data_IF_272600804109
#
_entry.id   IF_272600804109
#
_cell.length_a   1.000
_cell.length_b   1.000
_cell.length_c   1.000
_cell.angle_alpha   90.00
_cell.angle_beta   90.00
_cell.angle_gamma   90.00
#
_symmetry.space_group_name_H-M   'P 1'
#
loop_
_entity.id
_entity.type
_entity.pdbx_description
1 polymer ?
#
# COMPACT_ATOMS: atom_id res chain seq x y z
N UNK A 1 7.26 22.49 -7.39
CA UNK A 1 7.71 22.50 -5.70
C UNK A 1 7.12 20.75 -5.49
N UNK A 2 7.91 20.01 -4.90
CA UNK A 2 7.54 18.97 -4.47
C UNK A 2 6.50 18.89 -2.83
N UNK A 3 5.83 17.72 -2.77
CA UNK A 3 4.66 18.29 -2.27
C UNK A 3 5.22 18.34 -0.38
N UNK A 4 5.63 17.11 -0.27
CA UNK A 4 6.79 16.72 1.28
C UNK A 4 7.66 18.08 1.48
N UNK A 5 8.11 18.73 0.52
CA UNK A 5 9.11 19.75 0.62
C UNK A 5 8.22 20.70 1.21
N UNK A 6 7.07 20.94 0.68
CA UNK A 6 5.79 22.19 0.66
C UNK A 6 5.26 22.01 2.16
N UNK A 7 4.97 20.42 2.65
CA UNK A 7 4.78 20.69 4.33
C UNK A 7 5.95 20.47 4.71
N UNK A 8 6.70 20.08 4.35
CA UNK A 8 7.91 20.18 5.58
C UNK A 8 7.92 21.77 5.97
N UNK A 9 7.95 22.86 5.15
CA UNK A 9 8.52 24.15 5.08
C UNK A 9 7.20 24.35 5.96
N UNK A 10 5.73 24.00 6.04
CA UNK A 10 4.77 24.59 6.60
C UNK A 10 4.74 24.06 7.99
N UNK A 11 4.90 23.01 8.41
CA UNK A 11 5.12 22.37 9.58
C UNK A 11 6.35 23.32 10.53
N UNK A 12 7.29 23.83 9.69
CA UNK A 12 8.52 24.21 10.52
C UNK A 12 8.29 26.01 10.78
N UNK A 13 6.78 26.29 10.23
CA UNK A 13 6.67 28.05 9.93
C UNK A 13 4.94 27.90 10.97
N UNK A 14 5.13 26.55 10.95
CA UNK A 14 3.24 27.00 11.88
C UNK A 14 3.03 27.81 13.13
N UNK A 15 2.49 27.97 14.30
CA UNK A 15 2.30 28.67 15.26
C UNK A 15 2.92 28.55 16.31
N UNK A 16 3.71 27.41 16.20
CA UNK A 16 4.10 26.97 17.68
C UNK A 16 5.71 26.88 17.37
N UNK A 17 6.05 27.05 16.05
CA UNK A 17 7.29 26.67 15.82
C UNK A 17 8.39 27.40 16.51
N UNK A 18 9.43 26.96 16.96
CA UNK A 18 10.80 27.62 17.40
C UNK A 18 11.40 28.58 16.23
N UNK A 19 12.00 29.65 16.85
CA UNK A 19 12.84 30.80 16.17
C UNK A 19 13.90 30.23 15.20
N UNK A 20 14.28 29.02 15.62
CA UNK A 20 15.19 27.78 15.03
C UNK A 20 14.72 27.34 13.62
N UNK A 21 13.47 27.13 13.79
CA UNK A 21 12.83 25.73 12.66
C UNK A 21 12.18 27.15 11.78
N UNK A 22 12.05 28.36 12.20
CA UNK A 22 11.33 29.48 11.46
C UNK A 22 13.00 29.89 10.15
N UNK A 23 13.88 30.01 11.31
CA UNK A 23 15.43 30.55 10.63
C UNK A 23 15.71 29.47 9.18
N UNK A 24 15.45 28.13 9.91
CA UNK A 24 16.03 26.70 9.03
C UNK A 24 14.89 26.56 7.46
N UNK A 25 13.42 27.27 7.91
CA UNK A 25 12.60 26.84 6.76
C UNK A 25 13.58 28.35 5.81
N UNK A 26 13.38 29.37 6.58
CA UNK A 26 14.35 30.25 5.79
C UNK A 26 15.27 30.09 4.86
N UNK A 27 16.47 29.25 5.31
CA UNK A 27 17.79 29.20 4.79
C UNK A 27 17.49 28.23 3.70
N UNK A 28 16.32 27.50 3.94
CA UNK A 28 15.63 26.21 3.36
C UNK A 28 15.22 26.71 1.66
N UNK A 29 14.79 27.76 1.77
CA UNK A 29 14.23 28.26 0.60
C UNK A 29 15.15 29.55 0.14
N UNK A 30 16.10 30.24 0.38
CA UNK A 30 17.19 31.29 0.13
C UNK A 30 18.55 30.85 0.12
N UNK A 31 19.09 29.82 0.68
CA UNK A 31 20.82 29.23 0.67
C UNK A 31 20.37 27.73 0.16
N UNK A 32 21.08 27.50 -0.91
CA UNK A 32 21.30 26.30 -1.43
C UNK A 32 22.13 25.72 -0.93
N UNK A 33 23.34 25.65 -0.07
CA UNK A 33 24.02 25.28 0.30
C UNK A 33 23.77 24.14 1.53
N UNK A 34 22.10 24.86 2.49
CA UNK A 34 21.43 24.75 3.59
C UNK A 34 21.13 23.40 2.93
N UNK A 35 20.09 23.52 1.50
CA UNK A 35 19.45 22.98 1.53
C UNK A 35 19.69 21.48 0.77
N UNK A 36 21.24 21.88 -0.15
CA UNK A 36 21.94 20.59 -0.33
C UNK A 36 22.26 19.93 0.93
N UNK A 37 22.89 20.52 1.79
CA UNK A 37 23.24 19.43 3.18
C UNK A 37 21.75 18.80 4.11
N UNK A 38 21.02 19.27 3.82
CA UNK A 38 19.81 18.81 4.26
C UNK A 38 19.21 17.30 3.51
N UNK A 39 19.11 17.84 2.25
CA UNK A 39 19.00 16.63 1.35
C UNK A 39 20.38 15.41 1.33
N UNK A 40 21.35 15.81 1.85
CA UNK A 40 22.08 14.52 2.34
C UNK A 40 21.93 13.87 3.83
N UNK A 41 21.69 14.29 3.89
CA UNK A 41 21.20 14.01 6.03
C UNK A 41 20.10 13.34 6.04
N UNK A 42 18.92 13.78 4.70
CA UNK A 42 17.66 13.15 4.79
C UNK A 42 17.71 11.53 3.91
N UNK A 43 18.94 11.81 2.62
CA UNK A 43 18.71 10.56 2.08
C UNK A 43 19.88 9.39 2.94
N UNK A 44 20.71 9.91 4.06
CA UNK A 44 21.28 9.12 5.39
C UNK A 44 20.26 8.35 5.90
N UNK A 45 19.45 9.46 6.57
CA UNK A 45 18.60 8.64 7.62
C UNK A 45 17.08 8.00 6.82
N UNK A 46 17.07 7.96 5.38
CA UNK A 46 16.40 7.01 4.91
C UNK A 46 16.95 5.84 4.48
N UNK A 47 17.95 6.01 4.40
CA UNK A 47 19.39 4.79 4.12
C UNK A 47 19.24 3.79 5.23
N UNK A 48 19.39 4.68 6.31
CA UNK A 48 19.41 3.99 7.71
C UNK A 48 18.15 3.21 8.15
N UNK A 49 17.04 3.83 7.82
CA UNK A 49 15.85 3.66 8.05
C UNK A 49 15.17 2.17 6.99
N UNK A 50 15.77 2.27 5.75
CA UNK A 50 15.63 1.05 5.06
C UNK A 50 16.26 -0.03 5.16
N UNK A 51 17.66 0.05 5.52
CA UNK A 51 18.43 -0.73 6.15
C UNK A 51 17.51 -1.64 7.60
N UNK A 52 17.18 -0.85 8.28
CA UNK A 52 16.46 -1.65 9.85
C UNK A 52 15.19 -2.41 9.02
N UNK A 53 14.60 -1.28 8.45
CA UNK A 53 13.53 -2.10 7.82
C UNK A 53 14.05 -3.82 7.38
N UNK A 54 14.78 -3.76 6.78
CA UNK A 54 15.69 -5.24 5.54
C UNK A 54 16.16 -5.83 6.68
N UNK A 55 16.27 -5.73 7.57
CA UNK A 55 17.23 -6.36 9.10
C UNK A 55 15.75 -7.29 10.14
N UNK A 56 14.67 -6.28 10.03
CA UNK A 56 13.73 -6.59 11.20
C UNK A 56 12.44 -7.53 9.79
N UNK A 57 12.72 -7.38 8.19
CA UNK A 57 12.52 -8.42 7.29
C UNK A 57 12.76 -9.79 7.39
N UNK A 58 14.87 -9.82 7.38
CA UNK A 58 14.83 -11.01 7.49
C UNK A 58 15.10 -12.10 9.22
N UNK A 59 14.88 -11.11 10.11
CA UNK A 59 14.71 -11.51 11.46
C UNK A 59 13.10 -12.33 11.60
N UNK A 60 12.46 -11.44 10.67
CA UNK A 60 10.83 -12.05 11.10
C UNK A 60 10.96 -13.21 10.51
N UNK A 61 11.64 -13.85 9.19
CA UNK A 61 11.26 -14.73 8.18
C UNK A 61 12.43 -15.40 8.76
N UNK A 62 13.69 -15.49 9.29
CA UNK A 62 14.09 -16.90 9.40
C UNK A 62 13.82 -17.45 10.80
N UNK A 63 13.00 -16.63 11.75
CA UNK A 63 12.12 -16.88 12.86
C UNK A 63 10.95 -17.77 12.55
N UNK A 64 10.51 -17.17 11.72
CA UNK A 64 8.63 -17.27 11.27
C UNK A 64 8.46 -18.28 10.55
N UNK A 65 8.59 -19.60 10.62
CA UNK A 65 8.20 -20.77 9.31
C UNK A 65 6.83 -20.36 8.76
N UNK A 66 5.88 -19.39 8.92
CA UNK A 66 5.09 -19.52 8.42
C UNK A 66 4.87 -17.35 7.42
N UNK A 67 5.76 -17.27 7.81
CA UNK A 67 5.90 -15.74 7.50
C UNK A 67 5.75 -15.54 5.46
N UNK A 68 4.68 -14.78 5.39
CA UNK A 68 4.78 -14.46 3.68
C UNK A 68 5.91 -14.44 3.08
N UNK A 69 5.60 -14.37 1.68
CA UNK A 69 7.16 -13.74 1.10
C UNK A 69 7.68 -12.51 1.68
N UNK A 70 9.10 -12.15 1.77
CA UNK A 70 10.13 -10.85 1.47
C UNK A 70 9.31 -9.45 0.63
N UNK A 71 8.76 -9.75 -0.09
CA UNK A 71 8.21 -8.50 -1.19
C UNK A 71 6.60 -8.31 -0.52
N UNK A 72 6.11 -9.44 0.21
CA UNK A 72 4.91 -9.12 0.26
C UNK A 72 4.72 -8.43 2.48
N UNK A 73 5.80 -8.71 2.56
CA UNK A 73 6.39 -7.96 3.67
C UNK A 73 6.77 -6.20 3.62
N UNK A 74 7.89 -6.41 3.00
CA UNK A 74 8.19 -5.22 2.31
C UNK A 74 7.31 -4.52 1.89
N UNK A 75 6.60 -4.69 1.14
CA UNK A 75 5.30 -3.66 0.85
C UNK A 75 4.52 -3.56 1.59
N UNK A 76 3.63 -4.22 2.65
CA UNK A 76 2.94 -3.85 3.64
C UNK A 76 3.59 -3.18 4.87
N UNK A 77 4.39 -3.56 5.36
CA UNK A 77 5.63 -2.73 6.42
C UNK A 77 5.93 -1.05 5.35
N UNK A 78 6.20 -0.91 4.86
CA UNK A 78 6.40 0.20 4.07
C UNK A 78 5.36 1.59 3.43
N UNK A 79 3.90 0.56 3.44
CA UNK A 79 2.65 1.30 3.65
C UNK A 79 2.23 1.74 5.19
N UNK A 80 1.84 0.92 5.58
CA UNK A 80 1.39 0.56 7.21
C UNK A 80 1.74 -0.13 8.04
N UNK A 81 3.53 0.02 7.83
CA UNK A 81 4.44 0.25 9.08
C UNK A 81 4.58 -1.29 9.72
N UNK A 82 5.55 -2.00 10.67
CA UNK A 82 5.75 -3.60 10.69
C UNK A 82 4.80 -3.96 11.39
N UNK A 83 3.68 -3.58 12.46
CA UNK A 83 3.06 -3.49 13.68
C UNK A 83 1.53 -4.19 13.27
N UNK A 84 1.17 -3.47 12.08
CA UNK A 84 0.19 -3.94 11.13
C UNK A 84 0.28 -5.20 10.37
N UNK A 85 1.45 -5.96 10.30
CA UNK A 85 1.66 -7.16 10.00
C UNK A 85 0.86 -8.38 11.17
N UNK A 86 1.00 -8.01 12.00
CA UNK A 86 0.52 -9.39 13.49
C UNK A 86 1.14 -10.16 13.70
N UNK A 87 2.74 -10.32 12.32
CA UNK A 87 3.47 -11.41 12.27
C UNK A 87 4.25 -11.04 14.04
N UNK A 88 4.86 -9.87 14.22
CA UNK A 88 5.28 -9.53 15.65
C UNK A 88 4.75 -9.71 17.09
N UNK A 89 3.49 -9.97 17.09
CA UNK A 89 2.46 -9.96 18.30
C UNK A 89 2.83 -11.42 17.97
N UNK A 90 2.39 -11.99 17.20
CA UNK A 90 2.28 -13.94 17.25
C UNK A 90 3.70 -14.17 17.44
N UNK A 91 4.58 -13.90 17.08
CA UNK A 91 5.85 -14.38 17.97
C UNK A 91 6.11 -14.17 18.72
N UNK A 92 6.16 -12.67 19.83
CA UNK A 92 6.13 -12.95 21.13
C UNK A 92 4.72 -13.85 21.92
N UNK A 93 3.87 -14.26 20.85
CA UNK A 93 3.05 -15.15 22.41
C UNK A 93 3.51 -16.36 21.80
N UNK A 94 4.22 -16.87 21.09
CA UNK A 94 5.34 -17.98 20.86
C UNK A 94 6.07 -17.79 21.50
N UNK A 95 7.14 -16.67 21.49
CA UNK A 95 8.38 -16.50 22.69
C UNK A 95 7.94 -17.00 23.72
N UNK A 96 6.57 -16.36 24.14
CA UNK A 96 6.29 -16.53 25.54
C UNK A 96 5.75 -17.90 26.19
N UNK A 97 5.61 -19.06 25.03
CA UNK A 97 5.40 -20.16 25.53
C UNK A 97 6.58 -21.33 25.43
N UNK A 98 7.86 -20.92 25.13
CA UNK A 98 8.68 -21.59 24.56
C UNK A 98 9.59 -22.06 26.34
N UNK A 99 10.11 -23.51 25.82
CA UNK A 99 10.99 -24.02 26.88
C UNK A 99 12.00 -23.59 26.88
N UNK A 100 13.24 -23.40 28.29
CA UNK A 100 14.48 -22.89 27.54
C UNK A 100 15.22 -23.52 26.51
N UNK A 101 15.14 -24.74 26.12
CA UNK A 101 15.93 -24.73 24.94
C UNK A 101 15.40 -24.40 23.49
N UNK A 102 14.33 -24.59 23.45
CA UNK A 102 13.55 -24.06 22.14
C UNK A 102 13.57 -22.20 22.41
N UNK A 103 13.77 -21.82 23.28
CA UNK A 103 14.30 -20.21 23.58
C UNK A 103 15.63 -19.95 23.49
N UNK A 104 16.80 -20.85 23.80
CA UNK A 104 18.14 -20.98 23.48
C UNK A 104 18.34 -21.10 21.73
N UNK A 105 17.43 -21.87 21.28
CA UNK A 105 17.89 -21.86 19.44
C UNK A 105 17.11 -21.06 19.05
N UNK A 106 16.01 -20.29 19.31
CA UNK A 106 15.60 -19.34 18.60
C UNK A 106 16.42 -18.29 18.86
N UNK A 107 16.98 -17.90 19.73
CA UNK A 107 18.12 -16.98 20.47
C UNK A 107 19.05 -17.15 19.39
N UNK A 108 19.54 -18.24 19.08
CA UNK A 108 21.00 -18.75 18.35
C UNK A 108 20.74 -18.33 16.36
N UNK A 109 19.30 -18.87 16.22
CA UNK A 109 18.43 -18.41 14.98
C UNK A 109 18.86 -17.47 14.52
N UNK A 110 18.54 -16.01 15.90
CA UNK A 110 18.53 -14.85 15.50
C UNK A 110 19.86 -14.26 15.27
N UNK A 111 20.83 -14.91 15.96
CA UNK A 111 21.87 -14.40 16.08
C UNK A 111 22.92 -14.71 15.06
N UNK A 112 22.27 -15.94 14.31
CA UNK A 112 23.31 -16.34 12.94
C UNK A 112 22.49 -15.84 11.79
N UNK A 113 21.28 -15.18 11.94
CA UNK A 113 20.46 -14.29 10.70
C UNK A 113 21.55 -12.85 11.11
N UNK A 114 21.86 -12.48 12.49
CA UNK A 114 22.23 -11.24 12.35
C UNK A 114 23.84 -10.97 11.93
N UNK A 115 24.61 -12.08 11.96
CA UNK A 115 26.50 -12.69 11.75
C UNK A 115 26.20 -12.74 10.40
N UNK A 116 25.25 -13.53 9.44
CA UNK A 116 25.24 -14.05 8.32
C UNK A 116 24.51 -12.99 7.12
N UNK A 117 23.40 -12.23 7.91
CA UNK A 117 23.11 -11.31 7.18
C UNK A 117 22.14 -12.12 6.13
N UNK A 118 21.66 -11.59 4.99
CA UNK A 118 20.88 -11.75 3.88
C UNK A 118 21.90 -10.98 2.74
N UNK A 119 22.47 -11.53 1.89
CA UNK A 119 23.23 -11.37 0.65
C UNK A 119 22.01 -11.36 -0.49
N UNK A 120 20.93 -11.98 -0.29
CA UNK A 120 19.76 -11.95 -1.33
C UNK A 120 18.80 -10.73 -1.31
N UNK A 121 19.28 -9.25 0.02
CA UNK A 121 18.73 -8.27 0.32
C UNK A 121 19.72 -7.25 0.19
N UNK A 122 21.11 -7.62 -0.21
CA UNK A 122 22.02 -6.82 0.15
C UNK A 122 22.75 -6.33 1.28
N UNK A 123 22.29 -7.00 2.79
CA UNK A 123 22.36 -7.05 3.85
C UNK A 123 23.56 -7.93 4.02
N UNK A 124 24.32 -7.08 4.69
CA UNK A 124 26.05 -7.47 5.17
C UNK A 124 25.72 -7.98 6.63
N UNK A 125 26.04 -9.11 7.22
CA UNK A 125 25.93 -8.89 9.18
C UNK A 125 26.56 -7.67 9.31
N UNK A 126 25.48 -7.46 10.74
CA UNK A 126 25.34 -6.64 11.14
C UNK A 126 25.56 -6.59 12.68
N UNK A 127 26.29 -7.43 13.39
CA UNK A 127 26.54 -7.89 14.55
C UNK A 127 27.55 -6.89 15.02
N UNK A 128 27.92 -6.03 14.13
CA UNK A 128 29.31 -5.16 15.17
C UNK A 128 28.52 -3.85 15.20
N UNK A 129 27.56 -3.38 14.29
CA UNK A 129 27.02 -2.40 14.30
C UNK A 129 25.86 -1.99 15.50
N UNK A 130 24.98 -3.11 15.76
CA UNK A 130 24.44 -2.84 16.53
C UNK A 130 24.69 -4.30 18.09
N UNK A 131 25.87 -3.79 18.23
CA UNK A 131 26.79 -4.46 19.17
C UNK A 131 26.07 -4.32 20.80
N UNK A 132 24.71 -3.65 20.94
CA UNK A 132 23.89 -3.43 22.20
C UNK A 132 22.83 -4.19 21.99
N UNK A 133 22.17 -4.85 21.30
CA UNK A 133 21.05 -5.98 20.99
C UNK A 133 21.48 -7.00 20.85
N UNK A 134 22.63 -7.72 20.17
CA UNK A 134 23.57 -8.55 19.75
C UNK A 134 24.11 -9.10 21.42
N UNK A 135 24.78 -8.59 22.15
CA UNK A 135 25.55 -8.34 23.56
C UNK A 135 24.45 -8.56 25.04
N UNK A 136 22.90 -7.75 24.46
CA UNK A 136 22.33 -8.10 25.30
C UNK A 136 21.58 -10.00 25.21
N UNK A 137 21.13 -9.44 23.71
CA UNK A 137 20.73 -11.26 23.17
C UNK A 137 21.72 -12.49 23.91
N UNK A 138 23.02 -12.34 24.02
CA UNK A 138 23.86 -13.04 24.57
C UNK A 138 23.83 -13.29 25.53
N UNK A 139 23.41 -12.18 26.66
CA UNK A 139 24.07 -12.28 27.91
C UNK A 139 22.46 -12.59 28.31
N UNK A 140 21.35 -12.25 27.62
CA UNK A 140 19.90 -13.44 27.84
C UNK A 140 20.25 -14.83 27.73
N UNK A 141 20.68 -15.51 26.74
CA UNK A 141 21.13 -16.80 26.50
C UNK A 141 22.30 -17.25 27.25
N UNK A 142 23.38 -16.65 27.86
CA UNK A 142 24.18 -17.50 28.92
C UNK A 142 23.30 -17.35 30.19
N UNK A 143 21.91 -16.31 30.21
CA UNK A 143 21.30 -16.44 31.46
C UNK A 143 20.33 -17.92 31.50
N UNK A 144 19.95 -17.73 30.53
CA UNK A 144 19.15 -19.12 30.47
C UNK A 144 19.97 -20.41 30.69
N UNK A 145 20.93 -20.46 30.15
CA UNK A 145 21.92 -21.78 29.75
C UNK A 145 22.06 -21.94 31.58
N UNK A 146 22.49 -20.81 32.19
CA UNK A 146 22.89 -20.81 33.42
C UNK A 146 21.54 -21.63 34.41
N UNK A 147 20.54 -20.76 34.01
CA UNK A 147 19.15 -21.45 34.64
C UNK A 147 18.44 -22.89 34.50
N UNK A 148 19.14 -23.39 33.15
CA UNK A 148 19.11 -24.17 32.81
C UNK A 148 19.46 -25.77 33.45
N UNK A 149 20.72 -25.54 33.27
CA UNK A 149 21.97 -26.23 33.86
C UNK A 149 21.86 -26.23 35.79
N UNK A 150 21.33 -24.58 36.35
CA UNK A 150 20.55 -25.42 37.64
C UNK A 150 19.59 -25.97 38.10
N UNK A 151 18.66 -25.63 37.51
CA UNK A 151 17.87 -26.55 36.95
C UNK A 151 17.70 -27.95 37.15
N UNK A 152 18.21 -28.85 36.06
CA UNK A 152 18.58 -29.96 35.64
C UNK A 152 19.09 -30.49 37.14
N UNK A 153 19.48 -29.89 37.84
CA UNK A 153 20.50 -30.45 39.13
C UNK A 153 19.36 -30.74 40.50
N UNK A 154 17.91 -30.04 40.12
CA UNK A 154 16.98 -30.47 40.86
C UNK A 154 15.98 -30.91 40.42
N UNK A 155 15.93 -31.83 39.30
CA UNK A 155 15.20 -31.84 38.62
C UNK A 155 13.79 -31.75 38.31
N UNK A 156 13.79 -30.61 38.07
CA UNK A 156 12.83 -29.50 37.72
C UNK A 156 13.00 -28.75 36.55
N UNK A 157 11.34 -28.88 36.04
CA UNK A 157 11.53 -28.03 34.51
C UNK A 157 11.07 -27.49 34.23
N UNK A 158 11.93 -25.95 33.86
CA UNK A 158 11.42 -24.83 33.79
C UNK A 158 10.33 -24.55 33.32
N UNK A 159 9.59 -23.74 33.89
CA UNK A 159 8.08 -23.27 33.00
C UNK A 159 7.93 -21.34 33.05
N UNK A 160 7.53 -20.97 32.37
CA UNK A 160 7.03 -19.22 31.75
C UNK A 160 5.61 -20.02 32.51
N UNK A 161 5.67 -18.64 33.45
CA UNK A 161 3.99 -18.06 34.18
C UNK A 161 3.00 -18.20 32.48
N UNK A 162 3.15 -17.81 31.59
CA UNK A 162 2.50 -17.93 30.23
C UNK A 162 1.89 -18.88 29.96
N UNK A 163 3.24 -20.12 30.04
CA UNK A 163 2.14 -21.69 29.77
C UNK A 163 1.18 -22.11 30.75
N UNK A 164 0.67 -21.66 31.90
CA UNK A 164 -0.08 -22.06 33.06
C UNK A 164 -1.13 -20.98 32.89
N UNK A 165 -1.10 -19.65 31.76
CA UNK A 165 -2.62 -19.05 31.53
C UNK A 165 -3.37 -19.50 30.53
N UNK A 166 -2.79 -20.49 29.67
CA UNK A 166 -3.75 -21.07 28.28
C UNK A 166 -4.18 -22.31 28.45
N UNK A 167 -4.69 -22.61 29.98
CA UNK A 167 -5.20 -24.01 30.57
C UNK A 167 -6.51 -23.19 31.21
N UNK A 168 -7.27 -23.19 30.39
CA UNK A 168 -8.91 -22.20 30.37
C UNK A 168 -8.98 -21.25 30.51
N UNK A 169 -9.99 -20.24 30.13
CA UNK A 169 -10.56 -18.82 30.96
C UNK A 169 -11.64 -19.65 31.39
N UNK A 170 -11.68 -19.41 33.03
CA UNK A 170 -13.13 -19.00 33.56
C UNK A 170 -13.51 -17.83 34.13
N UNK A 171 -14.73 -17.50 33.65
CA UNK A 171 -15.59 -16.42 33.18
C UNK A 171 -16.15 -16.08 34.26
N UNK A 172 -15.63 -16.33 35.82
CA UNK A 172 -16.05 -15.43 36.86
C UNK A 172 -14.88 -15.10 37.74
N UNK A 173 -15.16 -13.57 38.14
CA UNK A 173 -14.15 -12.58 38.93
C UNK A 173 -13.39 -13.59 39.92
N UNK A 174 -14.14 -14.42 40.97
CA UNK A 174 -14.09 -15.42 41.80
C UNK A 174 -12.89 -16.64 41.52
N UNK A 175 -13.07 -16.72 40.40
CA UNK A 175 -12.20 -18.10 39.48
C UNK A 175 -11.21 -17.37 39.57
N UNK A 176 -11.19 -16.58 38.51
CA UNK A 176 -9.81 -15.24 37.97
C UNK A 176 -8.84 -15.43 39.16
N UNK A 177 -9.32 -15.05 40.34
CA UNK A 177 -8.50 -14.30 41.61
C UNK A 177 -8.22 -15.25 42.45
N UNK A 178 -8.44 -16.63 42.74
CA UNK A 178 -8.14 -18.14 43.15
C UNK A 178 -7.30 -18.45 41.85
N UNK A 179 -7.56 -18.42 40.74
CA UNK A 179 -6.32 -18.95 40.03
C UNK A 179 -4.69 -18.23 39.82
N UNK A 180 -5.05 -16.45 39.77
CA UNK A 180 -3.57 -15.69 39.88
C UNK A 180 -3.14 -16.29 41.43
N UNK A 181 -4.10 -16.34 42.51
CA UNK A 181 -3.18 -16.96 43.81
C UNK A 181 -2.69 -18.10 43.67
N UNK A 182 -3.08 -19.18 42.91
CA UNK A 182 -2.76 -20.47 42.57
C UNK A 182 -1.60 -20.59 41.89
N UNK A 183 -1.38 -19.62 40.69
CA UNK A 183 -0.17 -19.51 39.60
C UNK A 183 0.59 -19.01 40.50
N UNK A 184 0.87 -18.15 41.25
CA UNK A 184 2.04 -17.53 42.13
C UNK A 184 2.63 -18.28 43.10
N UNK A 185 1.92 -18.94 43.66
CA UNK A 185 2.33 -20.32 44.53
C UNK A 185 2.67 -21.45 44.10
N UNK A 186 2.51 -22.03 42.65
CA UNK A 186 3.33 -22.76 41.70
C UNK A 186 4.07 -22.63 41.39
N UNK A 187 4.49 -21.40 40.91
CA UNK A 187 6.23 -20.82 40.26
C UNK A 187 6.95 -21.20 41.69
N UNK A 188 8.08 -21.57 40.97
CA UNK A 188 9.38 -21.43 42.06
C UNK A 188 9.95 -20.72 41.55
N UNK A 189 11.29 -20.23 42.63
CA UNK A 189 11.93 -19.12 42.64
C UNK A 189 12.24 -19.19 40.99
N UNK A 190 12.44 -20.27 41.06
CA UNK A 190 13.53 -19.87 39.38
C UNK A 190 12.58 -19.90 38.02
N UNK A 191 11.67 -20.60 38.30
CA UNK A 191 10.50 -19.98 36.93
C UNK A 191 10.01 -18.48 36.85
N UNK A 192 9.79 -18.30 37.84
CA UNK A 192 10.08 -16.36 38.42
C UNK A 192 11.26 -15.82 37.51
N UNK A 193 12.62 -16.34 37.79
CA UNK A 193 13.53 -15.74 37.09
C UNK A 193 13.51 -15.79 35.41
N UNK A 194 13.54 -17.38 35.23
CA UNK A 194 13.13 -17.79 33.91
C UNK A 194 12.30 -16.82 32.88
N UNK A 195 10.90 -16.45 33.80
CA UNK A 195 9.58 -15.55 33.37
C UNK A 195 10.09 -14.39 33.16
N UNK A 196 11.26 -13.24 34.01
CA UNK A 196 11.90 -12.14 33.62
C UNK A 196 12.57 -12.21 32.56
N UNK A 197 13.54 -13.44 32.05
CA UNK A 197 14.46 -12.99 30.85
C UNK A 197 13.50 -13.44 29.62
N UNK A 198 12.28 -14.32 29.42
CA UNK A 198 11.36 -14.45 28.46
C UNK A 198 10.62 -12.59 28.23
N UNK A 199 10.27 -11.95 29.42
CA UNK A 199 9.81 -10.54 29.39
C UNK A 199 10.77 -9.53 29.02
N UNK A 200 12.47 -9.76 29.49
CA UNK A 200 13.52 -8.87 29.06
C UNK A 200 13.69 -9.15 26.92
N UNK A 201 13.78 -10.50 26.82
CA UNK A 201 13.76 -10.37 25.82
C UNK A 201 12.64 -10.26 24.60
N UNK A 202 11.56 -10.29 24.99
CA UNK A 202 10.42 -9.79 24.50
C UNK A 202 10.82 -7.95 24.46
N UNK A 203 10.77 -7.50 25.53
CA UNK A 203 11.11 -5.92 25.71
C UNK A 203 11.76 -5.98 24.28
N UNK A 204 13.25 -5.99 24.15
CA UNK A 204 14.20 -6.45 23.27
C UNK A 204 14.21 -6.40 22.09
N UNK A 205 13.67 -7.13 21.77
CA UNK A 205 12.39 -7.30 20.68
C UNK A 205 11.57 -6.65 20.02
N UNK A 206 10.39 -6.14 21.03
CA UNK A 206 9.68 -4.69 20.60
C UNK A 206 10.42 -3.83 20.51
N UNK A 207 11.46 -3.78 20.80
CA UNK A 207 12.21 -2.32 20.81
C UNK A 207 12.68 -2.57 19.20
N UNK A 208 13.54 -3.85 19.12
CA UNK A 208 14.09 -3.96 17.38
C UNK A 208 13.20 -3.89 16.59
N UNK A 209 11.69 -4.57 16.62
CA UNK A 209 10.72 -4.68 15.78
C UNK A 209 9.80 -3.43 15.27
N UNK A 210 10.50 -1.93 16.43
CA UNK A 210 9.61 -0.98 15.82
C UNK A 210 10.66 -0.13 14.65
N UNK A 211 9.75 -0.21 13.81
CA UNK A 211 9.68 0.71 12.98
C UNK A 211 8.87 1.91 12.30
N UNK A 212 9.39 3.27 11.99
CA UNK A 212 8.54 4.23 11.98
C UNK A 212 7.87 4.28 10.57
N UNK A 213 7.46 4.59 10.35
CA UNK A 213 6.48 4.19 8.88
C UNK A 213 7.21 5.76 7.96
N UNK A 214 7.86 5.72 6.64
CA UNK A 214 8.75 6.46 6.20
C UNK A 214 8.48 7.62 5.05
N UNK A 215 6.86 7.91 5.16
CA UNK A 215 5.94 8.66 4.99
C UNK A 215 5.78 9.74 6.19
N UNK A 216 5.74 11.13 5.28
CA UNK A 216 6.44 11.83 4.26
C UNK A 216 7.80 12.61 4.94
N UNK A 217 8.34 11.92 5.03
CA UNK A 217 9.95 11.96 5.04
C UNK A 217 10.13 13.14 4.04
N UNK A 218 10.73 14.53 4.13
CA UNK A 218 11.13 15.43 3.49
C UNK A 218 11.80 15.20 2.19
N UNK A 219 11.27 15.60 0.86
CA UNK A 219 11.37 14.96 -0.20
C UNK A 219 11.72 13.13 -0.80
N UNK A 220 10.54 12.61 -0.09
CA UNK A 220 10.23 11.42 -0.56
C UNK A 220 10.08 11.18 -1.92
N UNK A 221 9.25 12.26 -2.34
CA UNK A 221 9.03 11.80 -3.80
C UNK A 221 9.90 11.78 -5.06
N UNK A 222 11.36 12.02 -4.39
CA UNK A 222 12.72 11.97 -5.38
C UNK A 222 13.33 10.33 -5.44
N UNK A 223 12.72 9.44 -4.30
CA UNK A 223 13.23 8.32 -4.48
C UNK A 223 11.97 6.92 -4.71
N UNK A 224 11.02 7.44 -4.31
CA UNK A 224 9.41 6.67 -4.56
C UNK A 224 8.97 7.62 -5.85
N UNK A 225 8.30 6.27 -6.17
CA UNK A 225 7.34 6.04 -7.27
C UNK A 225 5.90 6.09 -7.48
N UNK A 226 5.69 7.15 -7.71
CA UNK A 226 3.72 6.89 -7.07
C UNK A 226 3.15 7.23 -8.70
N UNK A 227 3.28 7.35 -9.58
CA UNK A 227 2.99 7.74 -10.66
C UNK A 227 2.01 6.38 -11.08
N UNK A 228 1.19 5.82 -10.68
CA UNK A 228 0.76 3.98 -10.76
C UNK A 228 -0.47 4.60 -11.99
N UNK A 229 -1.24 5.57 -11.96
CA UNK A 229 -1.79 5.65 -12.86
C UNK A 229 -1.44 5.75 -14.04
N UNK A 230 -0.48 6.39 -14.25
CA UNK A 230 -0.12 7.04 -15.83
C UNK A 230 0.91 5.45 -16.56
N UNK A 231 1.02 4.91 -15.50
CA UNK A 231 1.86 3.08 -16.02
C UNK A 231 0.62 2.42 -16.04
N UNK A 232 -0.44 2.52 -15.34
CA UNK A 232 -1.77 1.73 -15.52
C UNK A 232 -2.12 1.91 -16.87
N UNK A 233 -2.33 3.56 -17.62
CA UNK A 233 -2.56 3.14 -19.04
C UNK A 233 -1.93 2.67 -19.74
N UNK A 234 -0.67 2.70 -19.55
CA UNK A 234 0.14 2.68 -20.64
C UNK A 234 0.30 0.62 -20.77
N UNK A 235 0.53 0.47 -19.84
CA UNK A 235 0.73 -1.42 -19.60
C UNK A 235 -0.57 -2.02 -19.35
N UNK A 236 -1.78 -1.71 -18.75
CA UNK A 236 -3.27 -1.96 -19.01
C UNK A 236 -3.59 -1.16 -19.61
N UNK A 237 -3.52 -0.75 -21.11
CA UNK A 237 -4.78 0.10 -21.82
C UNK A 237 -6.00 -0.34 -21.64
N UNK A 238 -7.12 0.29 -21.40
CA UNK A 238 -8.53 -0.09 -21.56
C UNK A 238 -9.19 0.49 -22.97
N UNK A 239 -8.67 0.21 -24.06
CA UNK A 239 -9.33 1.01 -25.20
C UNK A 239 -10.83 1.26 -25.36
N UNK A 240 -11.02 0.30 -24.93
CA UNK A 240 -12.76 -0.11 -24.86
C UNK A 240 -13.63 1.43 -24.13
N UNK A 241 -13.37 0.95 -22.86
CA UNK A 241 -13.75 2.62 -21.85
C UNK A 241 -13.23 3.54 -22.19
N UNK A 242 -11.99 3.80 -23.09
CA UNK A 242 -11.54 4.86 -23.39
C UNK A 242 -12.73 5.38 -24.26
N UNK A 243 -12.79 4.46 -25.60
CA UNK A 243 -13.46 4.97 -26.44
C UNK A 243 -15.23 4.52 -26.01
N UNK A 244 -15.74 4.55 -25.14
CA UNK A 244 -16.84 4.63 -24.94
C UNK A 244 -17.50 6.28 -23.91
N UNK A 245 -16.19 5.95 -23.15
CA UNK A 245 -15.94 7.72 -22.09
C UNK A 245 -16.03 9.02 -23.76
N UNK A 246 -15.09 8.40 -24.54
CA UNK A 246 -14.87 9.59 -25.65
C UNK A 246 -16.25 10.25 -26.66
N UNK A 247 -16.99 8.68 -26.63
CA UNK A 247 -18.07 9.13 -27.01
C UNK A 247 -19.46 9.24 -26.37
N UNK A 248 -19.36 8.95 -25.17
CA UNK A 248 -20.33 9.29 -24.11
C UNK A 248 -20.43 11.01 -23.62
N UNK A 249 -18.98 11.13 -22.91
CA UNK A 249 -18.51 12.63 -22.64
C UNK A 249 -17.51 13.25 -23.34
N UNK A 250 -17.79 13.64 -25.07
CA UNK A 250 -16.76 14.10 -25.49
C UNK A 250 -16.02 15.60 -24.85
N UNK A 251 -16.67 16.54 -24.29
CA UNK A 251 -16.57 17.18 -23.54
C UNK A 251 -15.44 17.13 -22.76
N UNK A 252 -14.68 15.81 -21.97
CA UNK A 252 -13.82 15.36 -21.22
C UNK A 252 -12.68 16.01 -22.23
N UNK A 253 -12.38 15.57 -23.19
CA UNK A 253 -11.73 15.24 -24.34
C UNK A 253 -11.42 16.85 -25.06
N UNK A 254 -12.39 16.90 -25.74
CA UNK A 254 -11.96 18.56 -26.23
C UNK A 254 -12.41 19.68 -25.31
N UNK A 255 -11.12 19.66 -24.26
CA UNK A 255 -11.23 21.16 -23.76
C UNK A 255 -12.02 22.28 -24.48
N UNK A 256 -13.54 22.30 -23.68
CA UNK A 256 -14.51 23.25 -24.36
C UNK A 256 -14.07 24.10 -25.30
N UNK A 257 -13.98 24.03 -26.52
CA UNK A 257 -13.61 25.05 -27.37
C UNK A 257 -14.94 25.99 -28.04
N UNK A 258 -15.84 26.10 -26.48
CA UNK A 258 -17.01 26.84 -26.83
C UNK A 258 -16.97 28.09 -26.08
N UNK A 259 -15.45 28.51 -25.14
CA UNK A 259 -15.47 29.40 -24.27
C UNK A 259 -14.36 30.27 -24.85
N UNK A 260 -13.81 29.82 -25.85
CA UNK A 260 -12.64 31.20 -26.22
C UNK A 260 -13.56 31.28 -27.82
N UNK A 261 -14.16 32.90 -28.73
CA UNK A 261 -14.44 33.37 -29.93
C UNK A 261 -16.05 33.09 -29.98
N UNK A 262 -16.92 33.95 -29.79
CA UNK A 262 -18.03 34.16 -30.18
C UNK A 262 -17.77 34.19 -31.95
N UNK A 263 -18.10 33.10 -32.38
CA UNK A 263 -17.98 33.00 -34.21
C UNK A 263 -16.90 31.41 -34.33
N UNK A 264 -16.66 30.54 -33.86
CA UNK A 264 -16.46 29.20 -34.29
C UNK A 264 -17.57 28.58 -33.87
N UNK A 265 -17.91 28.02 -35.04
CA UNK A 265 -19.15 26.99 -35.47
C UNK A 265 -18.76 26.20 -34.40
N UNK A 266 -18.97 25.37 -33.77
CA UNK A 266 -18.76 24.12 -32.88
C UNK A 266 -19.24 23.14 -33.55
N UNK A 267 -18.27 22.53 -34.54
CA UNK A 267 -18.95 20.96 -35.55
C UNK A 267 -19.47 20.04 -34.80
N UNK A 268 -20.65 19.60 -35.06
CA UNK A 268 -21.80 18.98 -33.97
C UNK A 268 -20.96 17.35 -33.92
N UNK A 269 -20.91 17.19 -32.79
CA UNK A 269 -20.44 15.75 -32.58
C UNK A 269 -21.43 14.80 -32.72
N UNK A 270 -21.71 14.15 -33.75
CA UNK A 270 -22.45 13.47 -34.91
C UNK A 270 -22.30 12.45 -34.46
N UNK A 271 -21.42 11.38 -34.37
CA UNK A 271 -20.77 10.22 -33.82
C UNK A 271 -20.82 10.23 -32.05
N UNK A 272 -20.93 11.16 -31.38
CA UNK A 272 -21.23 10.77 -29.84
C UNK A 272 -22.65 10.96 -29.58
N UNK A 273 -23.49 11.70 -30.78
CA UNK A 273 -24.83 11.50 -30.86
C UNK A 273 -25.34 10.81 -31.02
N UNK A 274 -24.90 9.84 -31.98
CA UNK A 274 -25.59 8.32 -32.88
C UNK A 274 -25.08 7.23 -31.57
N UNK A 275 -24.03 7.96 -31.05
CA UNK A 275 -23.47 6.31 -30.00
C UNK A 275 -24.59 6.64 -29.03
N UNK A 276 -25.44 7.64 -28.61
CA UNK A 276 -26.07 7.61 -27.59
C UNK A 276 -27.89 7.54 -27.70
N UNK A 277 -28.22 7.14 -29.26
CA UNK A 277 -28.96 6.67 -29.40
C UNK A 277 -29.00 5.20 -30.04
N UNK A 278 -27.86 5.02 -30.24
CA UNK A 278 -26.92 3.84 -30.41
C UNK A 278 -27.41 2.63 -28.84
N UNK A 279 -26.38 3.80 -28.02
CA UNK A 279 -26.98 2.87 -26.61
C UNK A 279 -28.46 2.93 -26.09
N UNK A 280 -29.91 3.60 -26.69
CA UNK A 280 -31.04 3.55 -26.26
C UNK A 280 -31.65 2.80 -27.01
N UNK A 281 -31.09 2.14 -27.81
CA UNK A 281 -31.95 1.43 -29.27
C UNK A 281 -31.45 -0.31 -28.46
N UNK A 282 -32.88 -1.02 -29.09
CA UNK A 282 -32.70 -2.53 -29.64
C UNK A 282 -30.84 -2.73 -29.80
N UNK A 283 -31.33 -4.76 -29.99
CA UNK A 283 -30.29 -4.97 -30.97
C UNK A 283 -30.46 -4.90 -32.43
N UNK A 284 -31.24 -4.91 -32.73
CA UNK A 284 -31.88 -4.42 -34.22
C UNK A 284 -32.42 -3.12 -34.06
N UNK A 285 -31.96 -2.48 -35.09
CA UNK A 285 -32.41 -0.97 -34.89
C UNK A 285 -32.66 -0.36 -36.49
N UNK A 286 -33.65 -0.09 -36.54
CA UNK A 286 -34.61 0.95 -37.83
C UNK A 286 -33.75 1.75 -38.13
N UNK A 287 -33.58 2.18 -39.13
CA UNK A 287 -32.16 2.66 -40.26
C UNK A 287 -33.35 4.39 -40.23
N UNK A 288 -34.22 4.27 -40.60
CA UNK A 288 -35.38 5.13 -40.96
C UNK A 288 -35.29 6.15 -39.30
N UNK A 289 -35.79 5.34 -38.65
CA UNK A 289 -36.26 6.11 -37.24
C UNK A 289 -35.07 6.25 -36.50
N UNK A 290 -33.78 5.77 -36.60
CA UNK A 290 -32.31 6.20 -36.40
C UNK A 290 -32.15 7.46 -37.23
N UNK A 291 -32.40 7.49 -38.24
CA UNK A 291 -32.36 9.14 -39.42
C UNK A 291 -33.01 10.20 -38.53
N UNK A 292 -34.21 9.38 -38.34
CA UNK A 292 -35.44 10.98 -37.69
C UNK A 292 -34.87 11.36 -36.39
N UNK A 293 -34.49 10.68 -35.70
CA UNK A 293 -33.91 10.78 -33.96
C UNK A 293 -32.51 11.57 -34.48
N UNK A 294 -31.63 11.36 -34.94
CA UNK A 294 -30.64 12.12 -35.28
C UNK A 294 -30.90 13.30 -36.23
N UNK A 295 -32.17 13.47 -37.01
CA UNK A 295 -31.86 14.78 -37.91
C UNK A 295 -32.24 16.03 -36.64
N UNK A 296 -33.58 15.16 -36.07
CA UNK A 296 -34.17 16.09 -34.68
C UNK A 296 -32.88 16.64 -33.67
N UNK A 297 -32.00 15.95 -33.44
CA UNK A 297 -31.34 16.06 -32.62
C UNK A 297 -29.82 17.01 -32.69
N UNK A 298 -29.42 16.78 -33.84
CA UNK A 298 -28.13 17.42 -34.75
C UNK A 298 -29.01 19.05 -34.82
N UNK A 299 -30.13 19.44 -35.43
CA UNK A 299 -30.42 20.58 -35.77
C UNK A 299 -30.87 21.00 -34.42
N UNK A 300 -31.27 20.57 -33.13
CA UNK A 300 -31.38 21.53 -32.25
C UNK A 300 -30.31 21.78 -31.37
N UNK A 301 -29.17 20.59 -31.80
CA UNK A 301 -28.11 21.34 -31.26
C UNK A 301 -27.05 22.18 -32.12
N UNK A 302 -27.15 22.52 -33.28
CA UNK A 302 -26.40 23.27 -33.75
C UNK A 302 -27.17 24.29 -34.03
N UNK A 303 -26.02 25.56 -33.60
CA UNK A 303 -26.66 26.83 -33.57
C UNK A 303 -26.34 27.66 -35.10
N UNK A 304 -26.18 26.68 -36.08
CA UNK A 304 -26.21 26.94 -37.54
C UNK A 304 -27.48 26.16 -38.57
N UNK A 305 -28.61 27.18 -39.25
CA UNK A 305 -29.28 25.97 -40.14
C UNK A 305 -28.90 24.92 -40.97
N UNK A 306 -28.85 23.71 -40.45
CA UNK A 306 -28.39 22.59 -41.66
C UNK A 306 -29.40 22.37 -42.26
N UNK A 307 -28.97 22.30 -43.93
CA UNK A 307 -29.90 21.64 -44.85
C UNK A 307 -29.46 19.98 -44.24
N UNK A 308 -31.44 19.49 -45.27
CA UNK A 308 -31.07 18.33 -45.34
C UNK A 308 -30.01 17.24 -45.71
N UNK A 309 -29.55 17.46 -46.44
CA UNK A 309 -28.00 17.24 -47.49
C UNK A 309 -26.67 17.76 -46.17
N UNK A 310 -26.85 18.14 -45.78
CA UNK A 310 -25.69 18.55 -44.40
C UNK A 310 -25.98 17.10 -43.36
N UNK A 311 -26.95 17.58 -42.94
CA UNK A 311 -27.74 16.00 -41.85
C UNK A 311 -27.59 15.38 -42.24
N UNK A 312 -27.77 14.52 -43.35
CA UNK A 312 -27.47 13.21 -43.86
C UNK A 312 -25.85 13.06 -44.47
N UNK A 313 -25.29 14.09 -44.78
CA UNK A 313 -23.46 13.81 -44.93
C UNK A 313 -23.27 13.32 -43.08
N UNK A 314 -23.37 13.96 -42.19
CA UNK A 314 -22.93 13.75 -40.66
C UNK A 314 -23.86 12.04 -40.12
N UNK A 315 -24.90 11.81 -40.78
CA UNK A 315 -25.41 11.04 -40.24
C UNK A 315 -24.54 9.74 -40.70
N UNK A 316 -24.43 9.64 -42.20
CA UNK A 316 -23.31 8.56 -43.05
C UNK A 316 -21.96 8.71 -42.46
N UNK A 317 -21.61 9.48 -42.48
CA UNK A 317 -19.84 9.71 -41.23
C UNK A 317 -20.09 8.67 -40.51
N UNK A 318 -21.83 9.80 -39.48
CA UNK A 318 -21.17 8.90 -37.74
C UNK A 318 -21.67 7.48 -38.18
N UNK A 319 -21.95 6.89 -38.95
CA UNK A 319 -22.96 5.37 -38.72
C UNK A 319 -21.39 5.13 -39.91
N UNK A 320 -20.07 5.30 -40.72
CA UNK A 320 -19.18 4.47 -41.02
C UNK A 320 -18.26 4.80 -39.47
N UNK A 321 -18.12 5.41 -39.07
CA UNK A 321 -17.41 5.74 -37.52
C UNK A 321 -18.05 4.91 -36.66
N UNK A 322 -19.18 4.39 -36.65
CA UNK A 322 -19.55 3.51 -35.84
C UNK A 322 -19.34 1.83 -36.50
N UNK A 323 -19.72 2.03 -37.27
CA UNK A 323 -19.22 0.39 -38.19
C UNK A 323 -17.57 0.01 -38.31
N UNK A 324 -16.77 1.13 -38.41
CA UNK A 324 -15.40 1.38 -38.49
C UNK A 324 -14.89 0.49 -36.96
N UNK A 325 -16.00 1.28 -35.83
CA UNK A 325 -15.81 0.87 -34.66
C UNK A 325 -16.15 -0.62 -34.16
N UNK A 326 -16.66 -1.21 -34.94
CA UNK A 326 -17.05 -2.09 -34.77
C UNK A 326 -18.36 -2.61 -33.72
N UNK A 327 -19.02 -1.79 -33.99
CA UNK A 327 -20.48 -1.04 -33.47
C UNK A 327 -21.52 -1.63 -33.75
N UNK A 328 -21.22 -1.51 -35.05
CA UNK A 328 -22.55 -1.21 -36.26
C UNK A 328 -22.12 -2.44 -37.07
N UNK A 329 -23.69 -3.16 -37.89
CA UNK A 329 -23.06 -4.25 -38.81
C UNK A 329 -24.39 -3.88 -39.73
N UNK A 330 -24.51 -4.05 -40.70
CA UNK A 330 -25.56 -4.44 -41.86
C UNK A 330 -26.49 -5.39 -41.48
N UNK A 331 -27.56 -5.61 -40.71
CA UNK A 331 -28.97 -6.55 -40.35
C UNK A 331 -28.59 -7.40 -41.73
N UNK A 332 -28.29 -8.76 -41.83
CA UNK A 332 -28.59 -10.07 -42.87
C UNK A 332 -29.98 -10.38 -41.99
N UNK A 333 -30.77 -10.18 -41.26
CA UNK A 333 -31.80 -10.84 -40.51
C UNK A 333 -33.48 -9.58 -41.23
N UNK A 334 -33.26 -8.24 -41.33
CA UNK A 334 -34.38 -7.74 -41.95
C UNK A 334 -33.66 -6.51 -42.68
N UNK A 335 -34.47 -6.17 -43.92
CA UNK A 335 -33.84 -5.03 -44.15
C UNK A 335 -33.98 -3.89 -43.78
N UNK A 336 -33.52 -3.00 -44.37
CA UNK A 336 -33.39 -1.09 -43.69
C UNK A 336 -32.91 -1.35 -42.30
N UNK A 337 -32.38 -2.75 -41.87
CA UNK A 337 -31.98 -2.86 -40.46
C UNK A 337 -30.37 -2.72 -40.01
N UNK A 338 -29.97 -1.82 -38.62
CA UNK A 338 -28.54 -1.67 -38.32
C UNK A 338 -28.55 -2.92 -37.34
N UNK A 339 -27.82 -3.92 -37.27
CA UNK A 339 -27.61 -4.74 -35.85
C UNK A 339 -26.55 -4.21 -34.98
N UNK A 340 -26.66 -4.33 -33.88
CA UNK A 340 -25.41 -3.89 -32.94
C UNK A 340 -24.58 -5.43 -32.94
N UNK A 341 -23.01 -5.01 -32.97
CA UNK A 341 -22.27 -6.12 -32.71
C UNK A 341 -21.87 -6.14 -31.18
N UNK A 342 -20.59 -5.08 -31.34
CA UNK A 342 -19.78 -5.27 -30.09
C UNK A 342 -21.03 -4.54 -28.81
N UNK A 343 -20.59 -5.20 -27.38
CA UNK A 343 -21.16 -4.19 -26.37
C UNK A 343 -22.65 -4.80 -26.01
N UNK A 344 -22.96 -5.78 -26.21
CA UNK A 344 -24.10 -6.73 -26.05
C UNK A 344 -24.16 -7.12 -24.54
N UNK A 345 -25.10 -7.35 -23.40
CA UNK A 345 -24.68 -7.52 -21.91
C UNK A 345 -23.87 -6.46 -21.58
N UNK A 346 -24.17 -5.33 -21.26
CA UNK A 346 -24.31 -4.96 -20.00
C UNK A 346 -24.85 -5.90 -18.68
#
# INVERSE_FOLDING_TARGET
>A
MLKSFRNFIEDNVCTNSSREQMQLAQMLLTDDKVLLDEIKRSITTKNLSVIHLLRIIHVLITVSPEAPPKIYIFQKAFRDGVEDLGLVQKLISSLKRMIPSELSDFIKKIKDAVYGGAPELDLSGWADEENEFFTELTNIQEKIYALEEASLGVGHRLKSSYTIHNKGLRTTVVAQRIQLSYEESTLTSEDKKYTALVDQLTQLLNNFFKFNKLEPEFLHEVWTFDSVQRFREAFTPRPRAAIERALSTPSDYLNNFEKSSRGSSARPQATAMLYQMYLESGALINTYDLWKVFSNAITTSSDQKLDERDTLVFFYQAIANLKMLGMLKQSKRKADHLAKLAWKGL
#
